data_IF_962097389120
#
_entry.id   IF_962097389120
#
_cell.length_a   1.000
_cell.length_b   1.000
_cell.length_c   1.000
_cell.angle_alpha   90.00
_cell.angle_beta   90.00
_cell.angle_gamma   90.00
#
_symmetry.space_group_name_H-M   'P 1'
#
loop_
_entity.id
_entity.type
_entity.pdbx_description
1 polymer ?
#
# COMPACT_ATOMS: atom_id res chain seq x y z
N UNK A 1 -32.29 -4.57 -24.48
CA UNK A 1 -31.63 -2.53 -24.13
C UNK A 1 -32.17 -2.72 -22.26
N UNK A 2 -32.48 -3.91 -21.90
CA UNK A 2 -32.42 -3.98 -20.00
C UNK A 2 -31.36 -4.36 -19.88
N UNK A 3 -30.60 -5.23 -20.20
CA UNK A 3 -29.38 -5.67 -20.00
C UNK A 3 -27.91 -5.07 -20.27
N UNK A 4 -28.00 -4.10 -21.32
CA UNK A 4 -26.99 -3.01 -21.47
C UNK A 4 -27.39 -1.80 -20.49
N UNK A 5 -27.80 -1.43 -20.56
CA UNK A 5 -28.94 -0.23 -19.00
C UNK A 5 -27.86 -0.79 -17.98
N UNK A 6 -28.10 -2.34 -17.24
CA UNK A 6 -27.41 -2.94 -16.58
C UNK A 6 -26.08 -2.62 -15.73
N UNK A 7 -25.31 -3.70 -17.44
CA UNK A 7 -23.88 -3.06 -17.39
C UNK A 7 -23.14 -2.07 -17.30
N UNK A 8 -24.54 -0.59 -17.85
CA UNK A 8 -23.73 0.43 -17.54
C UNK A 8 -23.40 1.56 -16.63
N UNK A 9 -24.66 1.24 -15.89
CA UNK A 9 -24.78 1.47 -14.41
C UNK A 9 -23.95 1.08 -13.43
N UNK A 10 -23.30 -0.17 -13.55
CA UNK A 10 -22.45 -0.91 -13.03
C UNK A 10 -20.51 -0.79 -13.00
N UNK A 11 -20.84 -0.16 -14.30
CA UNK A 11 -19.54 0.40 -14.70
C UNK A 11 -18.98 1.98 -13.86
N UNK A 12 -20.18 2.62 -13.79
CA UNK A 12 -19.51 3.95 -13.75
C UNK A 12 -19.27 4.15 -12.18
N UNK A 13 -19.59 2.59 -10.93
CA UNK A 13 -18.88 3.01 -10.11
C UNK A 13 -17.65 2.44 -9.92
N UNK A 14 -16.88 1.79 -10.57
CA UNK A 14 -15.46 1.27 -10.71
C UNK A 14 -14.43 2.29 -10.67
N UNK A 15 -13.26 1.84 -9.71
CA UNK A 15 -12.20 3.04 -10.30
C UNK A 15 -11.80 3.16 -11.54
N UNK A 16 -10.72 4.01 -12.15
CA UNK A 16 -10.10 3.45 -13.04
C UNK A 16 -9.01 3.55 -12.86
N UNK A 17 -7.96 3.08 -13.52
CA UNK A 17 -6.53 3.00 -13.56
C UNK A 17 -5.93 3.82 -13.10
N UNK A 18 -6.32 4.68 -13.52
CA UNK A 18 -5.67 6.14 -13.33
C UNK A 18 -5.85 6.79 -11.72
N UNK A 19 -6.97 6.09 -11.48
CA UNK A 19 -7.63 6.39 -10.01
C UNK A 19 -6.34 5.36 -8.99
N UNK A 20 -5.60 4.68 -9.41
CA UNK A 20 -4.96 4.43 -8.79
C UNK A 20 -3.61 4.70 -8.22
N UNK A 21 -2.49 5.02 -6.90
CA UNK A 21 -1.36 5.25 -6.56
C UNK A 21 -0.82 3.73 -6.39
N UNK A 22 0.56 3.66 -6.73
CA UNK A 22 0.90 2.53 -5.89
C UNK A 22 2.10 3.19 -5.65
N UNK A 23 2.77 2.09 -3.96
CA UNK A 23 3.36 1.89 -3.00
C UNK A 23 4.17 0.72 -3.14
N UNK A 24 5.57 0.80 -2.45
CA UNK A 24 5.60 -0.93 -2.49
C UNK A 24 7.40 -0.94 -2.12
N UNK A 25 8.05 -1.67 -2.10
CA UNK A 25 9.20 -2.16 -0.86
C UNK A 25 10.49 -2.58 -2.23
N UNK A 26 9.77 -2.75 -3.39
CA UNK A 26 10.98 -3.41 -4.70
C UNK A 26 10.80 -4.66 -4.03
N UNK A 27 9.84 -5.31 -3.53
CA UNK A 27 9.27 -7.05 -3.26
C UNK A 27 7.86 -7.15 -3.72
N UNK A 28 7.21 -6.74 -3.45
CA UNK A 28 6.02 -6.20 -3.13
C UNK A 28 5.18 -4.82 -3.33
N UNK A 29 3.91 -4.55 -3.91
CA UNK A 29 3.49 -3.51 -4.10
C UNK A 29 1.57 -3.34 -3.72
N UNK A 30 1.15 -2.24 -3.10
CA UNK A 30 0.19 -2.01 -3.22
C UNK A 30 -0.58 -1.35 -3.97
N UNK A 31 -1.96 -0.83 -4.64
CA UNK A 31 -2.60 0.24 -5.25
C UNK A 31 -3.45 0.74 -4.10
N UNK A 32 -3.70 2.10 -4.14
CA UNK A 32 -4.21 2.92 -3.19
C UNK A 32 -5.05 3.67 -4.45
N UNK A 33 -6.63 3.43 -3.97
CA UNK A 33 -7.63 4.40 -4.89
C UNK A 33 -7.33 5.28 -4.33
N UNK A 34 -8.08 6.72 -5.15
CA UNK A 34 -8.84 7.82 -4.51
C UNK A 34 -8.93 8.36 -3.32
N UNK A 35 -9.85 7.30 -3.05
CA UNK A 35 -10.66 7.38 -1.85
C UNK A 35 -10.08 6.73 -0.45
N UNK A 36 -8.93 6.48 -0.95
CA UNK A 36 -8.03 6.24 0.69
C UNK A 36 -8.44 4.50 0.54
N UNK A 37 -8.24 3.86 -0.67
CA UNK A 37 -8.54 2.02 -0.27
C UNK A 37 -7.88 1.68 -0.73
N UNK A 38 -6.79 0.84 -0.06
CA UNK A 38 -5.83 -0.21 -0.63
C UNK A 38 -6.49 -1.61 -1.54
N UNK A 39 -6.70 -1.22 -2.75
CA UNK A 39 -7.63 -2.51 -3.30
C UNK A 39 -6.98 -3.54 -3.99
N UNK A 40 -5.60 -3.51 -3.77
CA UNK A 40 -4.49 -4.54 -4.07
C UNK A 40 -3.47 -4.65 -3.32
N UNK A 41 -3.06 -5.95 -3.13
CA UNK A 41 -1.89 -6.31 -2.18
C UNK A 41 -1.33 -7.83 -2.55
N UNK A 42 -0.24 -8.47 -2.70
CA UNK A 42 -0.11 -9.80 -2.64
C UNK A 42 1.48 -9.88 -1.93
N UNK A 43 1.07 -10.67 -1.09
CA UNK A 43 2.39 -10.72 -0.23
C UNK A 43 3.00 -11.99 0.13
N UNK A 44 4.07 -12.73 0.41
CA UNK A 44 5.09 -11.73 0.54
C UNK A 44 6.03 -11.40 -1.33
N UNK A 45 5.34 -11.32 -1.95
CA UNK A 45 5.74 -11.30 -3.14
C UNK A 45 4.86 -10.60 -4.34
N UNK A 46 5.22 -10.16 -5.54
CA UNK A 46 4.40 -9.83 -6.51
C UNK A 46 3.80 -10.78 -7.08
N UNK A 47 3.89 -12.13 -7.00
CA UNK A 47 3.87 -13.38 -7.88
C UNK A 47 2.87 -14.58 -6.49
N UNK A 48 2.60 -13.83 -5.84
CA UNK A 48 1.51 -14.34 -4.49
C UNK A 48 0.55 -14.33 -4.55
N UNK A 49 -0.59 -15.51 -4.19
CA UNK A 49 -1.73 -14.45 -4.04
C UNK A 49 -2.19 -13.43 -3.61
N UNK A 50 -3.07 -12.54 -3.34
CA UNK A 50 -3.26 -11.21 -2.74
C UNK A 50 -4.40 -11.60 -1.74
N UNK A 51 -3.83 -10.48 -0.65
CA UNK A 51 -4.51 -10.16 0.31
C UNK A 51 -5.54 -9.14 0.21
N UNK A 52 -5.43 -8.31 -0.71
CA UNK A 52 -6.47 -7.51 -0.83
C UNK A 52 -6.45 -7.08 -2.44
N UNK A 53 -7.75 -7.80 -2.77
CA UNK A 53 -8.17 -8.01 -4.48
C UNK A 53 -9.31 -7.05 -4.77
N UNK A 54 -10.28 -5.96 -4.13
CA UNK A 54 -11.11 -5.23 -4.58
C UNK A 54 -10.94 -4.39 -6.29
N UNK A 55 -9.62 -4.40 -6.48
CA UNK A 55 -9.69 -4.16 -7.76
C UNK A 55 -10.23 -5.23 -8.89
N UNK A 56 -10.42 -6.75 -8.40
CA UNK A 56 -10.92 -7.68 -9.22
C UNK A 56 -12.48 -7.79 -9.15
N UNK A 57 -12.73 -7.52 -7.39
CA UNK A 57 -13.84 -7.90 -7.10
C UNK A 57 -13.99 -7.16 -5.60
N UNK A 58 -14.92 -5.93 -6.32
CA UNK A 58 -15.03 -4.99 -5.00
C UNK A 58 -15.63 -5.99 -3.52
N UNK A 59 -16.59 -6.55 -3.75
CA UNK A 59 -17.73 -7.18 -3.06
C UNK A 59 -16.69 -8.88 -1.90
N UNK A 60 -15.65 -9.22 -2.65
CA UNK A 60 -14.94 -10.43 -1.95
C UNK A 60 -13.91 -10.40 -2.06
N UNK A 61 -12.88 -9.20 -2.75
CA UNK A 61 -11.52 -8.99 -3.12
C UNK A 61 -10.96 -8.57 -1.84
N UNK A 62 -11.43 -7.92 -0.72
CA UNK A 62 -10.96 -7.48 0.41
C UNK A 62 -10.02 -6.24 -0.03
N UNK A 63 -9.86 -5.20 1.23
CA UNK A 63 -10.11 -4.10 0.58
C UNK A 63 -8.96 -3.25 2.50
N UNK A 64 -8.11 -2.11 2.52
CA UNK A 64 -8.08 -1.37 3.74
C UNK A 64 -8.69 0.11 3.37
N UNK A 65 -9.38 0.24 3.44
CA UNK A 65 -10.07 1.96 3.07
C UNK A 65 -10.07 2.69 4.79
N UNK A 66 -9.23 3.79 4.36
CA UNK A 66 -9.39 5.00 5.14
C UNK A 66 -9.89 6.61 4.82
N UNK A 67 -11.21 6.51 4.88
CA UNK A 67 -11.72 7.44 4.02
C UNK A 67 -12.51 8.65 4.94
N UNK A 68 -12.78 9.95 4.58
CA UNK A 68 -13.44 10.63 5.05
C UNK A 68 -15.32 10.06 4.86
N UNK A 69 -16.19 10.49 6.21
CA UNK A 69 -17.47 10.01 6.20
C UNK A 69 -17.82 11.56 5.33
N UNK A 70 -18.84 11.30 4.36
CA UNK A 70 -19.65 12.37 3.28
C UNK A 70 -18.94 12.80 2.61
N UNK A 71 -18.94 13.75 1.38
CA UNK A 71 -18.43 14.07 0.23
C UNK A 71 -17.13 14.60 0.75
N UNK A 72 -15.74 14.23 -0.22
CA UNK A 72 -14.86 15.64 -0.24
C UNK A 72 -14.26 15.54 -0.91
N UNK A 73 -13.35 16.53 -1.35
CA UNK A 73 -12.43 16.90 -2.44
C UNK A 73 -11.09 15.95 -2.55
N UNK A 74 -10.48 15.71 -3.32
CA UNK A 74 -9.33 14.69 -3.71
C UNK A 74 -8.55 15.05 -4.18
N UNK A 75 -6.91 15.48 -3.41
CA UNK A 75 -5.99 15.58 -4.55
C UNK A 75 -5.16 14.60 -3.95
N UNK A 76 -4.25 14.40 -5.33
CA UNK A 76 -3.82 12.75 -4.47
C UNK A 76 -1.88 13.17 -5.53
N UNK A 77 -1.13 13.41 -4.61
CA UNK A 77 0.39 13.51 -5.15
C UNK A 77 1.65 12.58 -4.38
N UNK A 78 2.91 12.14 -5.11
CA UNK A 78 3.34 11.54 -4.05
C UNK A 78 4.27 12.94 -3.43
N UNK A 79 4.79 12.69 -2.32
CA UNK A 79 6.58 13.33 -1.86
C UNK A 79 7.01 13.63 -2.46
N UNK A 80 8.14 14.91 -3.51
CA UNK A 80 9.10 14.75 -4.17
C UNK A 80 10.00 14.24 -4.00
N UNK A 81 10.32 13.74 -5.52
CA UNK A 81 11.00 12.70 -5.89
C UNK A 81 11.18 10.95 -5.12
N UNK A 82 10.22 10.99 -4.42
CA UNK A 82 9.57 9.41 -3.44
C UNK A 82 8.57 8.35 -4.34
N UNK A 83 8.89 7.50 -3.27
CA UNK A 83 7.35 6.42 -3.43
C UNK A 83 6.37 6.90 -2.21
N UNK A 84 6.64 7.49 -1.49
CA UNK A 84 5.46 7.77 -0.76
C UNK A 84 3.88 8.69 -1.16
N UNK A 85 3.26 8.07 -1.11
CA UNK A 85 1.80 8.86 -1.79
C UNK A 85 1.27 9.37 -0.38
N UNK A 86 0.60 10.46 -0.55
CA UNK A 86 -0.15 11.41 -0.36
C UNK A 86 -1.55 12.06 -0.88
N UNK A 87 -2.48 11.29 -0.05
CA UNK A 87 -4.14 11.64 -0.27
C UNK A 87 -4.74 12.40 0.27
N UNK A 88 -4.59 13.71 -0.06
CA UNK A 88 -5.37 14.99 0.51
C UNK A 88 -7.07 15.36 0.43
N UNK A 89 -7.63 14.86 1.43
CA UNK A 89 -9.42 15.18 1.65
C UNK A 89 -9.64 16.48 2.31
N UNK A 90 -9.99 17.15 1.55
CA UNK A 90 -10.97 18.78 1.82
C UNK A 90 -12.38 18.85 1.58
N UNK A 91 -12.92 19.13 2.90
CA UNK A 91 -14.20 19.18 2.61
C UNK A 91 -14.25 20.62 3.75
N UNK A 92 -15.81 21.01 3.77
CA UNK A 92 -16.56 22.17 3.76
C UNK A 92 -16.07 22.75 6.09
N UNK A 93 -15.15 20.87 6.59
CA UNK A 93 -14.91 21.23 7.95
C UNK A 93 -13.68 21.33 8.37
N UNK A 94 -12.73 20.53 7.22
CA UNK A 94 -11.40 20.95 7.55
C UNK A 94 -10.32 20.30 6.24
N UNK A 95 -9.18 19.71 6.46
CA UNK A 95 -8.49 19.24 5.79
C UNK A 95 -7.53 18.06 6.38
N UNK A 96 -7.39 17.17 5.30
CA UNK A 96 -6.77 15.99 6.07
C UNK A 96 -5.92 15.19 5.13
N UNK A 97 -4.47 14.74 5.37
CA UNK A 97 -3.68 14.36 4.74
C UNK A 97 -3.75 12.70 5.13
N UNK A 98 -3.66 11.71 4.19
CA UNK A 98 -4.00 10.14 4.36
C UNK A 98 -2.40 9.88 3.96
N UNK A 99 -1.16 10.24 4.10
CA UNK A 99 0.48 9.34 3.86
C UNK A 99 0.43 7.63 3.82
N UNK A 100 0.71 7.29 2.78
CA UNK A 100 0.67 5.77 2.46
C UNK A 100 2.08 5.49 1.95
N UNK A 101 2.91 4.98 2.59
CA UNK A 101 3.99 3.87 1.79
C UNK A 101 4.42 2.07 2.80
N UNK A 102 5.26 1.79 1.95
CA UNK A 102 5.68 0.15 2.36
C UNK A 102 7.25 0.87 2.64
N UNK A 103 7.33 1.07 3.91
CA UNK A 103 8.94 1.39 4.52
C UNK A 103 10.27 1.00 3.83
N UNK A 104 11.14 1.87 3.51
CA UNK A 104 12.52 1.05 3.18
C UNK A 104 13.08 0.79 4.50
N UNK A 105 13.58 -0.66 4.84
CA UNK A 105 14.66 -1.28 5.42
C UNK A 105 16.05 -1.37 4.99
N UNK A 106 16.71 -0.24 5.44
CA UNK A 106 18.26 -0.52 5.33
C UNK A 106 18.76 -1.34 6.78
N UNK A 107 19.41 -2.10 6.61
CA UNK A 107 20.73 -2.54 7.75
C UNK A 107 21.18 -1.57 8.92
N UNK A 108 21.89 -0.18 7.86
CA UNK A 108 22.71 0.26 8.51
C UNK A 108 22.03 1.23 9.41
N UNK A 109 20.54 1.62 8.81
CA UNK A 109 19.86 2.50 10.16
C UNK A 109 18.95 2.09 11.50
N UNK A 110 19.36 0.84 11.29
CA UNK A 110 18.51 0.23 11.88
C UNK A 110 19.16 -0.32 13.18
N UNK A 111 20.54 -0.24 13.57
CA UNK A 111 21.31 -0.70 14.54
C UNK A 111 20.40 -0.49 16.28
N UNK A 112 20.47 -1.71 16.61
CA UNK A 112 19.43 -2.11 17.59
C UNK A 112 17.82 -2.46 17.37
N UNK A 113 16.87 -2.05 16.03
CA UNK A 113 15.82 -1.75 15.74
C UNK A 113 15.47 -2.94 15.24
N UNK A 114 15.07 -4.43 15.45
CA UNK A 114 14.24 -5.40 14.37
C UNK A 114 12.66 -4.20 14.00
N UNK A 115 12.88 -4.62 12.38
CA UNK A 115 11.57 -4.49 11.44
C UNK A 115 11.13 -5.74 10.93
N UNK A 116 9.59 -5.63 10.98
CA UNK A 116 8.92 -6.84 10.09
C UNK A 116 9.59 -6.70 8.61
N UNK A 117 9.67 -7.86 8.00
CA UNK A 117 9.86 -7.66 6.39
C UNK A 117 9.38 -7.41 5.37
N UNK A 118 8.15 -7.34 5.41
CA UNK A 118 6.78 -6.16 4.99
C UNK A 118 6.13 -5.41 5.85
N UNK A 119 5.49 -4.81 5.46
CA UNK A 119 4.94 -3.77 6.16
C UNK A 119 4.26 -2.62 5.38
N UNK A 120 3.38 -2.04 5.30
CA UNK A 120 2.44 -0.86 4.96
C UNK A 120 2.60 -0.14 6.16
N UNK A 121 2.72 1.04 5.93
CA UNK A 121 2.51 2.28 6.94
C UNK A 121 1.43 2.91 6.09
N UNK A 122 0.30 3.34 7.32
CA UNK A 122 -0.62 4.35 6.97
C UNK A 122 -0.40 5.60 7.83
N UNK A 123 -0.43 6.65 7.72
CA UNK A 123 -0.75 7.93 8.98
C UNK A 123 -1.80 8.99 8.12
N UNK A 124 -3.34 9.05 9.01
CA UNK A 124 -4.02 9.65 8.58
C UNK A 124 -3.53 11.35 9.83
N UNK A 125 -3.53 11.95 9.22
CA UNK A 125 -3.24 13.99 9.48
C UNK A 125 -3.90 14.76 9.58
N UNK A 126 -4.80 15.29 10.81
CA UNK A 126 -5.65 16.32 10.00
C UNK A 126 -4.79 17.69 10.63
N UNK A 127 -4.75 18.13 9.21
CA UNK A 127 -4.07 19.60 9.29
C UNK A 127 -5.35 21.09 9.30
N UNK A 128 -6.30 20.97 9.38
CA UNK A 128 -6.81 22.09 9.66
C UNK A 128 -8.52 21.70 10.08
N UNK A 129 -8.88 22.05 11.22
CA UNK A 129 -10.07 21.80 10.95
C UNK A 129 -11.24 20.42 12.03
N UNK A 130 -11.81 19.66 11.65
CA UNK A 130 -12.44 18.32 11.88
C UNK A 130 -12.91 17.83 11.11
N UNK A 131 -12.51 16.70 10.82
CA UNK A 131 -12.70 15.51 10.07
C UNK A 131 -13.46 13.94 10.43
N UNK A 132 -14.21 13.78 10.07
CA UNK A 132 -14.64 12.17 10.69
C UNK A 132 -14.15 11.17 9.59
N UNK A 133 -14.01 10.03 10.14
CA UNK A 133 -13.09 9.48 9.53
C UNK A 133 -13.77 7.47 9.35
N UNK A 134 -14.06 7.05 8.58
CA UNK A 134 -13.99 5.58 8.35
C UNK A 134 -13.03 4.85 8.29
N UNK A 135 -13.11 3.70 9.29
CA UNK A 135 -11.29 2.81 8.75
C UNK A 135 -12.73 1.05 8.67
N UNK A 136 -11.94 0.81 7.37
CA UNK A 136 -12.29 -0.35 6.92
C UNK A 136 -11.31 -1.44 6.64
N UNK A 137 -10.95 -2.90 7.56
CA UNK A 137 -9.95 -3.47 6.86
C UNK A 137 -10.13 -4.77 7.03
N UNK A 138 -10.93 -5.11 5.30
CA UNK A 138 -11.57 -6.72 5.27
C UNK A 138 -10.54 -7.46 4.15
N UNK A 139 -9.31 -7.87 5.19
CA UNK A 139 -8.22 -8.59 4.41
C UNK A 139 -9.23 -10.01 3.78
N UNK A 140 -8.69 -10.60 2.50
CA UNK A 140 -9.40 -11.57 2.33
C UNK A 140 -8.14 -12.94 2.10
N UNK A 141 -7.97 -14.08 1.45
CA UNK A 141 -7.32 -15.21 0.97
C UNK A 141 -7.39 -15.12 -0.60
N UNK A 142 -6.81 -14.97 -1.21
CA UNK A 142 -7.01 -15.86 -2.74
C UNK A 142 -7.55 -15.14 -3.67
N UNK A 143 -7.81 -13.89 -3.60
CA UNK A 143 -8.27 -13.03 -5.05
C UNK A 143 -9.93 -13.38 -3.96
N UNK A 144 -10.43 -13.09 -2.63
CA UNK A 144 -11.35 -12.95 -2.16
C UNK A 144 -11.84 -14.28 -2.42
N UNK A 145 -11.34 -15.76 -2.46
CA UNK A 145 -11.87 -16.90 -2.38
C UNK A 145 -12.16 -17.24 -0.76
N UNK A 146 -11.82 -16.94 0.17
CA UNK A 146 -11.37 -17.33 2.10
C UNK A 146 -11.76 -16.19 2.22
N UNK A 147 -12.24 -16.01 3.70
CA UNK A 147 -12.76 -15.05 4.16
C UNK A 147 -11.50 -15.63 5.52
N UNK A 148 -10.51 -14.38 5.88
CA UNK A 148 -9.37 -14.80 7.47
C UNK A 148 -10.06 -14.23 8.18
N UNK A 149 -9.52 -15.49 9.32
CA UNK A 149 -10.37 -15.16 10.66
C UNK A 149 -9.26 -13.87 11.60
N UNK A 150 -10.07 -12.90 11.88
CA UNK A 150 -9.13 -11.85 12.37
C UNK A 150 -9.20 -12.23 14.26
N UNK A 151 -8.48 -11.64 14.65
CA UNK A 151 -8.09 -12.15 16.20
C UNK A 151 -7.77 -10.58 17.00
N UNK A 152 -8.52 -10.30 17.70
CA UNK A 152 -7.95 -9.35 18.70
C UNK A 152 -7.02 -9.95 19.71
N UNK A 153 -5.91 -9.22 19.76
CA UNK A 153 -4.91 -9.47 20.54
C UNK A 153 -4.11 -8.55 21.86
N UNK A 154 -5.52 -8.06 21.87
CA UNK A 154 -5.39 -6.62 22.88
C UNK A 154 -4.62 -5.49 22.53
N UNK A 155 -3.18 -5.14 23.03
CA UNK A 155 -2.85 -4.03 22.50
C UNK A 155 -1.94 -3.99 21.88
N UNK A 156 -1.55 -5.55 21.09
CA UNK A 156 -0.52 -5.58 20.66
C UNK A 156 -1.83 -5.51 18.71
N UNK A 157 -3.09 -5.25 18.79
CA UNK A 157 -4.02 -5.00 17.38
C UNK A 157 -4.64 -6.60 17.21
N UNK A 158 -5.02 -6.49 15.60
CA UNK A 158 -5.60 -7.27 14.90
C UNK A 158 -4.42 -8.60 14.43
N UNK A 159 -4.62 -10.04 14.75
CA UNK A 159 -3.76 -11.05 13.89
C UNK A 159 -4.73 -12.12 13.00
N UNK A 160 -4.02 -12.44 12.23
CA UNK A 160 -4.67 -13.16 11.15
C UNK A 160 -3.77 -14.15 10.31
N UNK A 161 -3.73 -15.36 10.17
CA UNK A 161 -2.87 -16.41 9.16
C UNK A 161 -3.51 -17.09 8.14
N UNK A 162 -2.31 -17.02 7.16
CA UNK A 162 -3.04 -17.20 5.85
C UNK A 162 -1.63 -18.46 5.35
N UNK A 163 -2.13 -19.47 5.07
CA UNK A 163 -0.69 -20.77 4.83
C UNK A 163 0.49 -20.25 6.29
N UNK A 164 1.17 -20.27 5.87
CA UNK A 164 2.43 -19.96 6.82
C UNK A 164 2.55 -18.87 7.26
N UNK A 165 2.11 -17.95 6.75
CA UNK A 165 2.18 -15.92 7.13
C UNK A 165 1.51 -15.84 8.06
N UNK A 166 2.12 -14.87 9.00
CA UNK A 166 1.39 -14.10 9.61
C UNK A 166 1.38 -12.58 9.65
N UNK A 167 0.16 -12.27 9.86
CA UNK A 167 -0.26 -11.04 9.33
C UNK A 167 -0.57 -10.34 10.89
N UNK A 168 -0.06 -9.00 10.27
CA UNK A 168 -0.58 -8.39 12.04
C UNK A 168 -1.25 -6.26 11.57
N UNK A 169 -2.21 -6.29 11.98
CA UNK A 169 -2.42 -4.48 11.62
C UNK A 169 -2.53 -4.18 13.40
N UNK A 170 -1.90 -3.24 13.23
CA UNK A 170 -1.27 -2.24 14.43
C UNK A 170 -2.20 -1.12 14.03
N UNK A 171 -3.01 -0.48 14.91
CA UNK A 171 -3.84 0.97 15.11
C UNK A 171 -4.01 1.86 16.12
N UNK A 172 -3.45 2.73 15.66
CA UNK A 172 -3.78 3.76 17.42
C UNK A 172 -5.08 4.35 17.89
N UNK A 173 -6.25 3.65 17.08
CA UNK A 173 -7.52 3.69 17.73
C UNK A 173 -7.83 2.06 17.26
N UNK A 174 -9.04 2.05 18.69
CA UNK A 174 -9.58 0.47 18.37
C UNK A 174 -10.81 -0.27 17.45
N UNK A 175 -10.37 -0.55 16.83
CA UNK A 175 -11.00 -1.74 15.74
C UNK A 175 -11.94 -2.63 16.24
N UNK A 176 -13.31 -2.39 15.59
CA UNK A 176 -14.42 -3.60 16.12
C UNK A 176 -14.20 -4.87 14.56
N UNK A 177 -14.24 -5.96 15.04
CA UNK A 177 -14.77 -7.07 14.48
C UNK A 177 -15.94 -7.08 14.18
N UNK A 178 -16.21 -7.17 12.69
CA UNK A 178 -17.81 -7.65 12.76
C UNK A 178 -17.57 -8.62 11.47
N UNK A 179 -18.37 -9.87 10.93
CA UNK A 179 -18.18 -10.41 10.08
C UNK A 179 -17.42 -10.64 9.38
N UNK A 180 -15.74 -10.34 9.64
CA UNK A 180 -14.46 -10.83 9.38
C UNK A 180 -13.99 -9.71 8.93
N UNK A 181 -14.46 -8.17 8.86
CA UNK A 181 -14.37 -7.15 8.64
C UNK A 181 -13.94 -6.18 10.25
N UNK A 182 -12.28 -5.29 10.23
CA UNK A 182 -12.04 -4.58 11.32
C UNK A 182 -12.60 -3.47 10.89
N UNK A 183 -13.50 -2.44 11.73
CA UNK A 183 -14.08 -1.21 11.55
C UNK A 183 -13.90 -0.47 12.32
N UNK A 184 -13.70 1.18 12.09
CA UNK A 184 -13.66 2.28 13.42
C UNK A 184 -14.40 3.49 12.33
N UNK A 185 -15.20 4.50 13.39
CA UNK A 185 -15.56 5.40 12.78
C UNK A 185 -14.72 6.81 13.87
N UNK A 186 -13.98 7.54 13.72
CA UNK A 186 -13.41 8.32 14.26
C UNK A 186 -13.57 9.91 13.89
N UNK A 187 -13.55 10.99 15.09
CA UNK A 187 -13.31 12.46 14.66
C UNK A 187 -11.60 12.48 14.84
N UNK A 188 -11.03 13.45 13.87
CA UNK A 188 -9.72 13.31 14.04
C UNK A 188 -10.14 15.04 13.92
N UNK A 189 -8.79 15.96 15.04
CA UNK A 189 -8.86 17.56 14.82
C UNK A 189 -7.03 18.03 14.51
N UNK A 190 -7.10 19.34 14.26
CA UNK A 190 -6.06 20.03 13.43
C UNK A 190 -5.21 19.64 14.45
N UNK A 191 -3.85 18.55 14.10
CA UNK A 191 -2.67 18.49 14.61
C UNK A 191 -2.47 17.47 15.12
N UNK A 192 -3.99 16.67 15.13
CA UNK A 192 -3.66 15.06 15.30
C UNK A 192 -3.28 14.29 14.45
N UNK A 193 -3.09 12.75 14.81
CA UNK A 193 -2.55 11.97 13.24
C UNK A 193 -3.38 10.80 14.49
N UNK A 194 -3.55 9.68 13.19
CA UNK A 194 -3.52 8.52 13.67
C UNK A 194 -2.82 7.56 12.71
N UNK A 195 -2.21 6.34 13.35
CA UNK A 195 -0.81 5.57 12.77
C UNK A 195 -1.30 3.89 12.86
N UNK A 196 -0.97 3.84 11.79
CA UNK A 196 -1.67 2.21 11.59
C UNK A 196 -0.12 1.48 11.03
N UNK A 197 -0.03 0.65 11.01
CA UNK A 197 1.21 -0.39 10.70
C UNK A 197 0.87 -1.47 10.01
N UNK A 198 0.01 -2.38 9.02
CA UNK A 198 0.25 -3.77 8.36
C UNK A 198 1.37 -4.12 7.67
N UNK A 199 1.70 -5.44 8.99
CA UNK A 199 3.14 -6.24 8.75
C UNK A 199 2.40 -7.79 8.48
N UNK A 200 4.08 -8.61 7.55
CA UNK A 200 3.90 -10.01 7.64
C UNK A 200 5.15 -10.16 8.31
N UNK A 201 4.89 -11.79 8.57
CA UNK A 201 5.79 -12.39 8.41
C UNK A 201 6.04 -13.84 8.01
N UNK A 202 6.91 -14.47 8.15
CA UNK A 202 6.50 -15.83 8.05
C UNK A 202 7.60 -16.78 8.81
N UNK A 203 8.12 -16.24 10.14
CA UNK A 203 9.08 -16.03 10.96
C UNK A 203 8.47 -16.06 12.57
N UNK A 204 8.65 -16.75 13.62
CA UNK A 204 8.05 -16.17 14.92
C UNK A 204 9.33 -16.34 15.64
N UNK A 205 9.19 -15.13 16.42
CA UNK A 205 8.34 -14.26 16.55
C UNK A 205 7.85 -12.79 15.65
N UNK A 206 6.87 -12.41 15.60
CA UNK A 206 6.68 -11.67 15.10
C UNK A 206 7.23 -10.17 15.55
N UNK A 207 7.76 -9.54 14.62
CA UNK A 207 8.63 -8.11 14.99
C UNK A 207 7.13 -7.09 15.00
N UNK A 208 6.68 -6.57 15.66
CA UNK A 208 5.88 -5.12 15.72
C UNK A 208 6.39 -4.11 16.35
N UNK A 209 6.91 -3.24 15.36
CA UNK A 209 7.53 -1.72 15.97
C UNK A 209 6.03 -0.86 16.24
N UNK A 210 6.73 -0.30 17.27
CA UNK A 210 6.07 0.94 18.09
C UNK A 210 5.50 1.66 17.50
N UNK A 211 4.10 2.12 17.50
CA UNK A 211 3.24 3.17 16.85
C UNK A 211 3.54 4.68 17.21
N UNK A 212 4.78 5.10 17.89
CA UNK A 212 5.05 6.06 18.49
C UNK A 212 5.95 7.19 17.52
N UNK A 213 6.90 8.41 17.92
CA UNK A 213 7.21 8.60 17.45
C UNK A 213 8.20 7.91 16.19
N UNK A 214 9.12 6.43 16.67
CA UNK A 214 9.69 5.86 15.64
C UNK A 214 8.72 5.63 14.55
N UNK A 215 7.64 5.76 14.84
CA UNK A 215 6.93 5.34 13.28
C UNK A 215 7.27 6.89 12.34
N UNK A 216 7.30 7.89 12.50
CA UNK A 216 7.68 9.05 11.62
C UNK A 216 8.75 9.12 11.38
N UNK A 217 9.66 8.86 11.94
CA UNK A 217 11.31 8.79 11.93
C UNK A 217 11.31 7.30 10.27
N UNK A 218 10.64 6.36 10.90
CA UNK A 218 10.61 5.43 9.68
C UNK A 218 9.90 6.18 8.29
N UNK A 219 9.23 6.96 8.02
CA UNK A 219 8.37 7.78 7.25
C UNK A 219 9.46 8.39 6.45
N UNK A 220 9.91 9.30 7.35
CA UNK A 220 11.10 9.95 7.40
C UNK A 220 12.19 9.55 6.58
N UNK A 221 13.03 8.46 6.85
CA UNK A 221 13.62 7.71 6.95
C UNK A 221 13.50 6.82 5.28
N UNK A 222 12.18 6.44 5.33
CA UNK A 222 11.65 6.06 3.72
C UNK A 222 11.64 7.05 3.03
N UNK A 223 11.53 8.34 3.13
CA UNK A 223 11.08 9.85 2.14
C UNK A 223 12.77 9.93 1.58
N UNK A 224 13.74 9.77 2.57
CA UNK A 224 14.89 10.28 2.19
C UNK A 224 15.72 9.02 1.80
N UNK A 225 15.46 8.20 1.72
CA UNK A 225 16.04 7.02 0.99
C UNK A 225 15.58 6.93 -0.28
N UNK A 226 14.45 7.56 -0.99
CA UNK A 226 13.96 7.49 -1.96
C UNK A 226 14.10 8.60 -2.86
N UNK A 227 13.96 9.40 -2.07
CA UNK A 227 14.97 11.23 -2.51
C UNK A 227 16.42 10.89 -2.98
N UNK A 228 17.24 9.89 -1.85
CA UNK A 228 19.10 9.45 -2.51
C UNK A 228 18.83 8.83 -3.65
N UNK A 229 17.60 8.08 -3.37
CA UNK A 229 17.91 7.21 -5.09
C UNK A 229 17.40 8.04 -6.69
N UNK A 230 16.21 8.71 -6.32
CA UNK A 230 15.62 9.47 -7.25
C UNK A 230 16.92 10.68 -7.96
N UNK A 231 17.66 11.03 -6.83
CA UNK A 231 19.02 11.98 -7.31
C UNK A 231 20.07 11.35 -8.61
N UNK A 232 19.62 10.07 -8.54
CA UNK A 232 20.71 9.24 -9.77
C UNK A 232 19.84 9.72 -11.05
N UNK A 233 18.91 9.90 -11.33
CA UNK A 233 18.44 10.49 -12.25
C UNK A 233 19.10 11.65 -13.09
N UNK A 234 19.84 11.44 -13.89
CA UNK A 234 21.01 12.64 -14.44
C UNK A 234 19.80 13.40 -15.43
N UNK A 235 18.84 13.82 -15.04
CA UNK A 235 18.01 14.54 -16.19
C UNK A 235 17.74 16.10 -15.87
N UNK A 236 18.16 16.99 -16.78
CA UNK A 236 17.55 18.59 -16.28
C UNK A 236 16.89 19.29 -17.28
N UNK A 237 15.90 18.62 -17.95
CA UNK A 237 15.04 19.00 -19.10
C UNK A 237 13.72 19.38 -18.12
N UNK A 238 13.16 19.71 -19.12
CA UNK A 238 11.41 20.36 -18.90
C UNK A 238 10.63 19.32 -17.86
N UNK A 239 10.89 18.21 -18.46
CA UNK A 239 10.09 17.28 -17.99
C UNK A 239 10.95 16.15 -16.94
N UNK A 240 11.60 16.72 -16.21
CA UNK A 240 12.22 16.08 -15.25
C UNK A 240 11.43 15.25 -14.27
N UNK A 241 10.59 16.26 -13.39
CA UNK A 241 9.57 15.26 -12.76
C UNK A 241 8.90 14.27 -13.19
N UNK A 242 8.58 14.12 -14.48
CA UNK A 242 7.70 12.91 -14.97
C UNK A 242 8.86 11.99 -15.46
N UNK A 243 10.26 12.15 -15.88
CA UNK A 243 11.27 11.18 -15.95
C UNK A 243 11.67 10.89 -14.30
N UNK A 244 11.59 11.34 -13.54
CA UNK A 244 12.52 10.92 -12.12
C UNK A 244 11.02 10.27 -11.47
N UNK A 245 9.68 10.81 -11.59
CA UNK A 245 8.58 9.98 -11.43
C UNK A 245 8.41 8.21 -12.04
N UNK A 246 8.86 8.42 -13.50
CA UNK A 246 8.67 7.00 -14.24
C UNK A 246 9.63 6.23 -13.95
N UNK A 247 11.34 6.93 -13.52
CA UNK A 247 12.36 6.20 -12.74
C UNK A 247 11.65 5.41 -11.90
N UNK A 248 11.37 6.10 -10.68
CA UNK A 248 10.99 5.77 -9.23
C UNK A 248 9.86 4.51 -9.35
N UNK A 249 8.44 4.79 -10.53
CA UNK A 249 7.72 3.49 -11.14
C UNK A 249 8.76 2.39 -11.12
N UNK A 250 9.43 2.45 -12.13
CA UNK A 250 10.23 1.74 -12.62
C UNK A 250 11.10 0.57 -11.50
N UNK A 251 11.75 1.91 -11.03
CA UNK A 251 12.46 1.01 -9.75
C UNK A 251 11.85 0.69 -8.26
N UNK A 252 10.60 0.93 -8.04
CA UNK A 252 9.24 0.33 -7.61
C UNK A 252 9.13 -1.20 -7.99
N UNK A 253 8.97 -1.62 -9.03
CA UNK A 253 8.69 -2.47 -9.82
C UNK A 253 9.50 -3.46 -10.29
N UNK A 254 11.21 -2.82 -9.77
CA UNK A 254 12.27 -3.84 -9.56
C UNK A 254 12.25 -4.68 -8.16
N UNK A 255 12.14 -6.83 -8.85
CA UNK A 255 12.29 -7.30 -7.69
C UNK A 255 13.56 -7.23 -6.83
N UNK A 256 13.69 -6.63 -5.89
CA UNK A 256 15.51 -6.71 -5.23
C UNK A 256 16.28 -7.64 -5.44
N UNK A 257 15.70 -8.98 -4.94
CA UNK A 257 16.47 -10.32 -4.57
C UNK A 257 17.07 -10.73 -6.00
N UNK A 258 16.44 -10.65 -7.44
CA UNK A 258 16.93 -10.94 -8.74
C UNK A 258 17.17 -9.77 -9.73
N UNK A 259 16.65 -8.44 -9.52
CA UNK A 259 16.95 -7.63 -10.24
C UNK A 259 15.68 -7.67 -11.04
N UNK A 260 14.87 -8.38 -11.65
CA UNK A 260 13.94 -8.52 -12.78
C UNK A 260 13.21 -7.03 -12.46
N UNK A 261 13.21 -6.75 -13.72
CA UNK A 261 11.52 -5.66 -13.68
C UNK A 261 10.48 -6.48 -13.73
N UNK A 262 9.51 -6.38 -12.72
CA UNK A 262 8.09 -6.67 -13.28
C UNK A 262 6.71 -5.68 -14.41
N UNK A 263 6.19 -6.47 -14.99
CA UNK A 263 5.53 -5.33 -16.07
C UNK A 263 4.51 -4.88 -15.41
N UNK A 264 3.63 -5.41 -14.61
CA UNK A 264 2.27 -4.65 -13.65
C UNK A 264 2.48 -5.17 -12.06
N UNK A 265 2.12 -4.07 -11.41
CA UNK A 265 1.71 -4.52 -10.17
C UNK A 265 1.06 -5.86 -9.88
N UNK A 266 -0.22 -6.19 -10.50
CA UNK A 266 -0.85 -6.81 -10.82
C UNK A 266 -0.75 -8.45 -11.83
N UNK A 267 0.74 -8.39 -11.63
CA UNK A 267 1.64 -9.45 -12.13
C UNK A 267 1.05 -11.31 -12.07
N UNK A 268 0.65 -11.17 -10.59
CA UNK A 268 -0.36 -12.63 -9.95
C UNK A 268 -1.21 -12.62 -11.04
N UNK A 269 -1.82 -11.93 -12.00
CA UNK A 269 -3.32 -12.08 -12.71
C UNK A 269 -3.10 -12.46 -13.62
N UNK A 270 -3.67 -13.45 -14.25
CA UNK A 270 -3.79 -13.99 -15.50
C UNK A 270 -3.83 -12.82 -16.85
N UNK A 271 -2.90 -12.20 -17.81
CA UNK A 271 -3.41 -11.56 -18.62
C UNK A 271 -4.59 -11.38 -19.63
N UNK A 272 -5.40 -12.85 -19.35
CA UNK A 272 -6.35 -13.32 -20.39
C UNK A 272 -7.77 -13.59 -19.46
N UNK A 273 -8.56 -13.68 -19.69
CA UNK A 273 -9.86 -14.15 -18.62
C UNK A 273 -9.73 -15.70 -19.10
N UNK A 274 -9.74 -16.36 -18.26
CA UNK A 274 -9.79 -17.82 -18.42
C UNK A 274 -8.35 -18.45 -18.84
N UNK A 275 -6.93 -17.44 -18.28
CA UNK A 275 -6.14 -18.10 -19.75
C UNK A 275 -5.19 -19.03 -18.41
N UNK A 276 -4.25 -19.17 -18.96
CA UNK A 276 -3.10 -19.93 -17.34
C UNK A 276 -2.78 -18.81 -16.98
N UNK A 277 -2.97 -19.03 -15.39
CA UNK A 277 -1.51 -17.87 -14.94
C UNK A 277 -0.19 -18.16 -15.66
N UNK A 278 -0.35 -16.83 -16.51
CA UNK A 278 1.37 -16.81 -17.26
C UNK A 278 1.82 -16.18 -16.10
N UNK A 279 2.57 -16.74 -15.09
CA UNK A 279 3.58 -16.10 -14.61
C UNK A 279 4.61 -14.89 -15.41
N UNK A 280 4.45 -13.65 -15.49
CA UNK A 280 4.72 -12.36 -15.72
C UNK A 280 6.01 -12.88 -16.26
N UNK A 281 6.82 -13.80 -16.77
CA UNK A 281 8.08 -14.39 -16.83
C UNK A 281 8.18 -13.94 -18.90
N UNK A 282 7.40 -13.38 -19.31
CA UNK A 282 7.30 -12.53 -20.44
C UNK A 282 8.13 -11.78 -21.22
N UNK A 283 8.65 -10.54 -19.78
CA UNK A 283 9.34 -9.94 -20.19
C UNK A 283 10.34 -9.34 -18.82
N UNK A 284 11.15 -10.59 -18.54
CA UNK A 284 12.52 -10.42 -18.67
C UNK A 284 13.49 -9.39 -19.13
N UNK A 285 12.53 -8.02 -19.72
CA UNK A 285 13.73 -7.02 -20.24
C UNK A 285 14.90 -6.57 -18.52
N UNK A 286 15.81 -7.51 -19.79
CA UNK A 286 17.32 -7.12 -18.84
C UNK A 286 17.74 -6.27 -19.11
N UNK A 287 17.34 -5.20 -18.42
CA UNK A 287 17.80 -3.88 -18.20
C UNK A 287 19.14 -3.61 -17.39
N UNK A 288 20.09 -4.75 -17.76
CA UNK A 288 21.34 -4.20 -16.86
C UNK A 288 22.01 -3.49 -17.05
N UNK A 289 21.34 -2.28 -18.04
CA UNK A 289 22.66 -1.11 -18.47
C UNK A 289 22.10 0.23 -17.06
N UNK A 290 21.02 0.32 -16.48
CA UNK A 290 20.92 1.80 -15.71
C UNK A 290 20.40 1.72 -14.63
N UNK A 291 20.48 0.11 -13.57
CA UNK A 291 19.63 0.43 -12.03
C UNK A 291 20.67 -0.62 -11.71
N UNK A 292 22.10 -0.14 -11.55
CA UNK A 292 22.84 -0.89 -11.30
C UNK A 292 23.59 -0.16 -9.48
N UNK A 293 22.92 0.74 -9.28
CA UNK A 293 22.76 1.02 -7.67
C UNK A 293 22.28 -0.13 -6.29
N UNK A 294 22.34 -0.96 -5.30
CA UNK A 294 21.62 -1.84 -4.86
C UNK A 294 20.53 -0.42 -3.97
N UNK A 295 19.22 -1.16 -4.66
CA UNK A 295 18.16 -1.01 -3.45
C UNK A 295 18.73 -0.82 -2.15
N UNK A 296 18.68 -0.03 -1.17
CA UNK A 296 18.97 -0.43 0.21
C UNK A 296 18.18 -1.08 1.02
N UNK A 297 17.66 -2.04 0.39
CA UNK A 297 17.35 -3.75 0.78
C UNK A 297 18.02 -4.49 0.75
N UNK A 298 19.01 -4.55 2.07
CA UNK A 298 19.84 -5.67 2.45
C UNK A 298 19.71 -7.03 1.46
N UNK A 299 20.47 -7.20 0.52
CA UNK A 299 20.63 -8.57 0.01
C UNK A 299 21.38 -9.58 1.02
N UNK A 300 20.48 -10.64 1.56
CA UNK A 300 20.56 -11.87 2.42
C UNK A 300 19.43 -12.60 2.70
#
# INVERSE_FOLDING_TARGET
>A
MEQENATQSAAADWPLIDDYGIIGDCRSAALVARDGSLDWLCWPRFDKPSIFAALVDRERGGHWRISPVGPASVKRNYVPDSNILETHFTNGSGNAILTDLMPSSSRASHEGIMLPDHEILRKLTCVTGELEFEIEFSPREEYGKNKVRLLQCGKLGLRFVVGRGVYWLRSSVDLTITDGCAHACVSIRAGESLRFSFSYTEQAPAVLPPLDASFDDRIDYSTKAWQKWGRHAVYDGEYRDTVVRSALALKLLSYAPSGAIIAAATTSLPEQLGGPLELGLSLLLVARCFIHHPCVVGAR
#
